data_IF_949042324203
#
_entry.id   IF_949042324203
#
_cell.length_a   1.000
_cell.length_b   1.000
_cell.length_c   1.000
_cell.angle_alpha   90.00
_cell.angle_beta   90.00
_cell.angle_gamma   90.00
#
_symmetry.space_group_name_H-M   'P 1'
#
loop_
_entity.id
_entity.type
_entity.pdbx_description
1 polymer ?
#
# COMPACT_ATOMS: atom_id res chain seq x y z
N UNK A 1 14.16 -2.58 47.19
CA UNK A 1 13.07 -1.41 47.39
C UNK A 1 11.18 -1.69 47.47
N UNK A 2 10.86 -2.99 47.56
CA UNK A 2 9.31 -3.56 47.56
C UNK A 2 9.11 -4.21 48.74
N UNK A 3 10.26 -4.13 49.95
CA UNK A 3 9.79 -5.37 51.17
C UNK A 3 8.35 -4.64 51.68
N UNK A 4 8.61 -3.63 51.99
CA UNK A 4 7.25 -2.89 53.02
C UNK A 4 6.15 -3.40 52.30
N UNK A 5 5.94 -2.96 50.62
CA UNK A 5 4.46 -3.23 50.15
C UNK A 5 4.12 -4.60 49.88
N UNK A 6 5.30 -5.46 49.93
CA UNK A 6 5.20 -7.07 50.17
C UNK A 6 4.82 -7.18 51.35
N UNK A 7 5.32 -7.10 51.98
CA UNK A 7 4.14 -7.06 53.76
C UNK A 7 3.04 -6.45 53.76
N UNK A 8 3.03 -5.53 53.59
CA UNK A 8 1.39 -4.98 53.30
C UNK A 8 0.25 -5.21 53.05
N UNK A 9 0.89 -5.95 51.60
CA UNK A 9 0.02 -6.49 50.65
C UNK A 9 -0.41 -7.88 50.62
N UNK A 10 0.80 -8.60 50.84
CA UNK A 10 0.68 -10.16 50.90
C UNK A 10 1.08 -10.97 52.03
N UNK A 11 2.29 -10.36 52.60
CA UNK A 11 2.13 -11.19 54.43
C UNK A 11 1.87 -11.11 55.13
N UNK A 12 0.83 -9.57 55.32
CA UNK A 12 0.23 -9.50 56.85
C UNK A 12 -1.03 -10.21 56.23
N UNK A 13 -1.76 -10.45 55.19
CA UNK A 13 -2.38 -11.20 55.44
C UNK A 13 -2.52 -12.61 55.41
N UNK A 14 -1.26 -13.20 54.98
CA UNK A 14 -0.90 -14.86 55.09
C UNK A 14 -0.18 -14.34 56.64
N UNK A 15 0.01 -13.68 57.86
CA UNK A 15 0.16 -14.19 58.98
C UNK A 15 -0.51 -14.21 60.12
N UNK A 16 -2.01 -14.35 59.51
CA UNK A 16 -3.19 -14.21 60.03
C UNK A 16 -3.03 -16.03 60.89
N UNK A 17 -2.57 -16.39 60.41
CA UNK A 17 -2.80 -17.46 61.30
C UNK A 17 -1.09 -18.63 60.90
N UNK A 18 -0.81 -19.49 62.21
CA UNK A 18 0.62 -20.31 62.54
C UNK A 18 0.89 -20.90 61.55
N UNK A 19 -0.25 -21.66 60.69
CA UNK A 19 0.00 -22.23 59.62
C UNK A 19 0.43 -21.70 58.44
N UNK A 20 -0.57 -20.73 57.84
CA UNK A 20 -0.03 -19.78 56.96
C UNK A 20 1.96 -19.47 56.93
N UNK A 21 1.68 -18.67 58.22
CA UNK A 21 3.11 -18.29 58.79
C UNK A 21 4.25 -19.38 58.78
N UNK A 22 4.06 -21.00 59.06
CA UNK A 22 4.47 -21.59 58.94
C UNK A 22 5.36 -22.00 57.64
N UNK A 23 4.17 -21.84 56.66
CA UNK A 23 4.24 -22.16 55.21
C UNK A 23 4.76 -20.82 54.81
N UNK A 24 4.73 -19.35 54.82
CA UNK A 24 5.37 -18.50 53.84
C UNK A 24 6.87 -18.82 54.84
N UNK A 25 7.20 -18.84 55.68
CA UNK A 25 8.82 -19.44 55.82
C UNK A 25 9.38 -20.49 55.41
N UNK A 26 8.66 -21.59 55.51
CA UNK A 26 9.16 -22.89 54.60
C UNK A 26 9.18 -22.14 52.80
N UNK A 27 8.39 -21.97 52.46
CA UNK A 27 8.30 -21.67 51.17
C UNK A 27 9.20 -20.77 50.63
N UNK A 28 9.76 -19.44 51.39
CA UNK A 28 10.72 -18.55 51.14
C UNK A 28 12.46 -18.98 51.35
N UNK A 29 12.48 -19.95 52.47
CA UNK A 29 13.37 -20.44 52.87
C UNK A 29 14.42 -21.37 52.50
N UNK A 30 13.17 -22.64 52.00
CA UNK A 30 13.53 -24.06 51.62
C UNK A 30 13.14 -24.13 50.21
N UNK A 31 12.71 -23.15 49.02
CA UNK A 31 12.55 -22.93 47.97
C UNK A 31 14.08 -22.89 46.91
N UNK A 32 13.54 -23.85 46.35
CA UNK A 32 14.81 -24.11 45.14
C UNK A 32 14.55 -24.46 44.32
N UNK A 33 15.16 -23.45 43.28
CA UNK A 33 14.49 -23.18 41.99
C UNK A 33 15.15 -24.40 41.29
N UNK A 34 14.15 -24.79 40.35
CA UNK A 34 14.16 -26.21 39.40
C UNK A 34 14.98 -25.89 38.46
N UNK A 35 15.19 -27.03 37.60
CA UNK A 35 16.17 -27.04 36.01
C UNK A 35 15.60 -26.41 35.20
N UNK A 36 15.40 -25.68 34.38
CA UNK A 36 15.14 -24.66 33.26
C UNK A 36 14.27 -26.06 31.91
N UNK A 37 14.73 -26.78 32.11
CA UNK A 37 14.72 -28.39 31.74
C UNK A 37 12.79 -29.00 32.17
N UNK A 38 12.96 -28.85 33.57
CA UNK A 38 11.69 -28.70 34.44
C UNK A 38 10.61 -28.26 34.58
N UNK A 39 11.21 -26.51 34.06
CA UNK A 39 10.28 -25.69 34.16
C UNK A 39 9.78 -25.38 32.86
N UNK A 40 10.28 -25.90 31.55
CA UNK A 40 9.82 -25.99 30.04
C UNK A 40 9.05 -27.37 30.28
N UNK A 41 9.16 -28.23 30.91
CA UNK A 41 8.26 -29.84 30.73
C UNK A 41 6.81 -28.89 30.96
N UNK A 42 6.85 -28.63 32.33
CA UNK A 42 5.67 -27.85 32.94
C UNK A 42 5.22 -26.95 32.18
N UNK A 43 5.80 -26.05 31.78
CA UNK A 43 4.86 -25.50 30.32
C UNK A 43 4.17 -25.92 29.48
N UNK A 44 4.98 -26.63 28.73
CA UNK A 44 4.08 -27.91 28.02
C UNK A 44 3.24 -28.69 28.34
N UNK A 45 3.07 -29.31 29.55
CA UNK A 45 2.37 -29.80 30.00
C UNK A 45 1.18 -29.09 30.05
N UNK A 46 1.18 -27.68 30.27
CA UNK A 46 -0.18 -27.00 30.61
C UNK A 46 -0.35 -26.08 29.11
N UNK A 47 0.34 -26.86 28.02
CA UNK A 47 -0.24 -26.32 26.67
C UNK A 47 0.82 -24.88 26.27
N UNK A 48 1.62 -24.14 27.25
CA UNK A 48 2.37 -23.40 26.71
C UNK A 48 3.58 -23.55 25.70
N UNK A 49 3.59 -22.35 24.90
CA UNK A 49 4.75 -23.00 23.90
C UNK A 49 5.31 -21.79 23.64
N UNK A 50 5.01 -20.40 24.38
CA UNK A 50 5.43 -19.30 23.87
C UNK A 50 5.16 -18.24 24.93
N UNK A 51 6.58 -17.58 25.51
CA UNK A 51 6.56 -16.30 25.95
C UNK A 51 6.44 -15.64 25.25
N UNK A 52 5.83 -14.28 25.44
CA UNK A 52 5.50 -13.19 24.83
C UNK A 52 5.70 -11.99 25.69
N UNK A 53 6.41 -11.44 25.86
CA UNK A 53 7.40 -10.06 26.67
C UNK A 53 6.22 -9.21 26.74
N UNK A 54 5.91 -8.52 27.85
CA UNK A 54 4.32 -7.40 27.77
C UNK A 54 5.35 -6.27 27.13
N UNK A 55 4.79 -5.42 26.17
CA UNK A 55 5.41 -4.19 25.89
C UNK A 55 5.53 -3.15 26.88
N UNK A 56 6.51 -2.43 27.27
CA UNK A 56 6.79 -1.92 28.11
C UNK A 56 8.26 -0.48 28.05
N UNK A 57 7.88 0.50 28.39
CA UNK A 57 8.84 1.27 28.43
C UNK A 57 10.01 1.83 29.46
N UNK A 58 9.56 0.83 30.85
CA UNK A 58 10.35 0.73 31.62
C UNK A 58 12.38 0.61 31.52
N UNK A 59 12.17 -0.33 31.02
CA UNK A 59 13.49 -1.33 30.45
C UNK A 59 13.60 -1.45 28.87
N UNK A 60 14.55 -1.04 28.12
CA UNK A 60 14.93 -1.30 26.83
C UNK A 60 14.96 -2.92 26.94
N UNK A 61 14.96 -3.90 26.72
CA UNK A 61 14.87 -5.39 26.58
C UNK A 61 16.39 -5.35 26.18
N UNK A 62 17.64 -5.91 26.66
CA UNK A 62 18.68 -6.23 25.97
C UNK A 62 18.76 -7.70 25.28
N UNK A 63 19.25 -7.87 23.92
CA UNK A 63 19.73 -8.52 23.10
C UNK A 63 20.92 -9.02 22.76
N UNK A 64 20.99 -9.95 23.26
CA UNK A 64 22.92 -10.71 23.27
C UNK A 64 22.67 -12.22 22.05
N UNK A 65 23.20 -11.78 21.09
CA UNK A 65 23.13 -12.57 19.96
C UNK A 65 24.85 -12.75 19.85
N UNK A 66 24.65 -14.52 19.92
CA UNK A 66 25.99 -14.89 19.43
C UNK A 66 25.89 -16.38 19.02
N UNK A 67 27.33 -16.40 17.87
CA UNK A 67 27.77 -17.41 17.49
C UNK A 67 28.85 -18.14 17.83
N UNK A 68 28.48 -19.27 18.24
CA UNK A 68 29.99 -20.20 18.32
C UNK A 68 30.55 -21.03 17.18
N UNK A 69 31.59 -20.87 16.87
CA UNK A 69 32.29 -21.20 15.95
C UNK A 69 33.31 -22.58 16.46
N UNK A 70 32.65 -23.97 15.99
CA UNK A 70 33.69 -25.08 16.53
C UNK A 70 34.68 -25.15 15.23
N UNK A 71 36.31 -25.53 15.32
CA UNK A 71 37.16 -25.56 14.29
C UNK A 71 37.63 -27.00 14.42
N UNK A 72 37.75 -27.44 13.03
CA UNK A 72 38.30 -28.47 12.52
C UNK A 72 38.99 -29.51 13.65
N UNK A 73 39.50 -28.42 15.14
CA UNK A 73 40.22 -29.28 16.26
C UNK A 73 39.68 -29.04 17.65
N UNK A 74 37.99 -29.32 17.37
CA UNK A 74 37.22 -28.66 17.98
C UNK A 74 37.22 -27.86 19.49
N UNK A 75 37.70 -27.14 19.06
CA UNK A 75 37.98 -25.31 19.79
C UNK A 75 36.84 -24.61 19.51
N UNK A 76 36.08 -24.46 20.57
CA UNK A 76 35.33 -23.65 20.53
C UNK A 76 35.52 -22.18 20.46
N UNK A 77 34.90 -21.36 19.76
CA UNK A 77 34.80 -19.74 19.85
C UNK A 77 33.33 -19.44 19.61
N UNK A 78 33.15 -18.16 20.53
CA UNK A 78 31.98 -17.76 20.83
C UNK A 78 32.24 -16.04 20.07
N UNK A 79 31.45 -16.24 19.56
CA UNK A 79 31.45 -14.28 18.47
C UNK A 79 30.30 -13.40 18.98
N UNK A 80 30.17 -12.62 19.41
CA UNK A 80 28.78 -11.56 19.51
C UNK A 80 28.72 -11.38 18.25
N UNK A 81 27.32 -11.34 17.35
CA UNK A 81 26.95 -10.47 16.56
C UNK A 81 25.83 -9.55 16.83
N UNK A 82 25.21 -9.42 17.80
CA UNK A 82 24.07 -8.28 18.06
C UNK A 82 24.68 -8.24 19.12
N UNK A 83 24.77 -6.64 19.95
CA UNK A 83 24.15 -6.54 21.74
C UNK A 83 23.73 -5.33 21.70
N UNK A 84 22.64 -5.39 22.34
CA UNK A 84 21.84 -4.42 22.38
C UNK A 84 21.49 -4.50 23.98
N UNK A 85 22.17 -3.50 24.58
CA UNK A 85 22.15 -3.40 26.45
C UNK A 85 20.77 -3.29 27.02
N UNK A 86 20.59 -3.77 27.66
CA UNK A 86 19.18 -3.30 28.95
C UNK A 86 19.58 -2.38 29.56
N UNK A 87 18.84 -0.79 29.52
CA UNK A 87 18.72 0.47 29.66
C UNK A 87 17.28 0.68 30.83
N UNK A 88 17.44 1.02 31.81
CA UNK A 88 16.61 1.87 32.41
C UNK A 88 16.28 2.83 32.15
N UNK A 89 14.64 2.97 31.91
CA UNK A 89 14.33 4.58 31.14
C UNK A 89 13.98 5.12 32.57
N UNK A 90 13.96 6.83 33.08
CA UNK A 90 13.96 7.32 34.09
C UNK A 90 12.32 7.55 34.23
N UNK A 91 11.61 7.80 33.21
CA UNK A 91 10.39 7.98 33.16
C UNK A 91 9.49 6.85 32.66
N UNK A 92 9.63 5.59 33.17
CA UNK A 92 8.27 4.55 32.87
C UNK A 92 7.16 4.92 33.10
N UNK A 93 6.46 5.29 32.08
CA UNK A 93 4.62 5.34 32.17
C UNK A 93 4.06 4.52 31.42
N UNK A 94 4.46 3.54 30.93
CA UNK A 94 3.71 2.48 29.92
C UNK A 94 4.21 1.42 30.49
N UNK A 95 4.13 0.71 31.54
CA UNK A 95 4.82 -0.41 32.12
C UNK A 95 3.37 -0.84 33.33
N UNK A 96 2.75 -2.12 33.48
CA UNK A 96 2.05 -2.47 33.85
C UNK A 96 3.04 -3.78 34.33
N UNK A 97 3.08 -4.05 36.04
CA UNK A 97 4.18 -5.04 36.38
C UNK A 97 3.20 -5.43 37.62
N UNK A 98 3.77 -6.20 38.52
CA UNK A 98 3.58 -7.17 39.89
C UNK A 98 3.68 -5.54 40.70
N UNK A 99 4.67 -4.61 40.39
CA UNK A 99 5.53 -3.87 41.29
C UNK A 99 4.03 -2.43 41.41
N UNK A 100 3.35 -2.29 40.23
CA UNK A 100 1.98 -1.74 40.24
C UNK A 100 1.60 -1.77 41.50
N UNK A 101 0.83 -2.98 41.35
CA UNK A 101 -0.08 -3.25 42.09
C UNK A 101 0.50 -4.01 43.36
N UNK A 102 1.83 -4.00 44.18
CA UNK A 102 2.27 -3.57 45.28
C UNK A 102 1.84 -2.44 46.14
N UNK A 103 2.69 -1.46 44.57
CA UNK A 103 2.42 0.19 45.44
C UNK A 103 1.07 0.54 45.54
N UNK A 104 0.02 0.37 44.52
CA UNK A 104 -1.35 1.07 44.95
C UNK A 104 -1.93 0.32 45.85
N UNK A 105 -1.87 -1.25 46.34
CA UNK A 105 -2.39 -1.88 47.28
C UNK A 105 -2.21 -1.32 48.16
N UNK A 106 -0.17 -1.00 48.57
CA UNK A 106 0.07 -0.30 49.69
C UNK A 106 -0.58 0.96 49.91
N UNK A 107 -1.06 1.67 49.27
CA UNK A 107 -1.45 3.06 48.87
C UNK A 107 -2.87 3.50 48.96
N UNK A 108 -3.98 2.11 48.90
CA UNK A 108 -5.11 1.98 49.39
C UNK A 108 -5.75 1.12 50.57
N UNK A 109 -4.63 0.48 51.13
CA UNK A 109 -4.50 -0.85 52.25
C UNK A 109 -5.51 -1.93 51.55
N UNK A 110 -5.07 -2.19 50.49
CA UNK A 110 -5.42 -3.63 50.00
C UNK A 110 -4.77 -4.52 50.03
N UNK A 111 -5.26 -5.74 49.90
CA UNK A 111 -4.81 -7.21 49.88
C UNK A 111 -4.11 -7.78 48.48
N UNK A 112 -3.36 -8.39 47.81
CA UNK A 112 -3.36 -9.34 46.72
C UNK A 112 -4.01 -10.51 47.22
N UNK A 113 -4.27 -11.06 48.46
CA UNK A 113 -4.33 -12.60 48.48
C UNK A 113 -5.86 -12.41 48.78
N UNK A 114 -6.87 -13.43 47.61
CA UNK A 114 -7.56 -13.60 47.22
C UNK A 114 -8.94 -13.80 48.55
N UNK A 115 -8.42 -14.32 49.61
CA UNK A 115 -8.96 -14.92 50.76
C UNK A 115 -9.38 -13.31 52.04
N UNK A 116 -8.01 -12.89 51.43
CA UNK A 116 -8.28 -11.43 52.49
C UNK A 116 -9.63 -10.88 52.64
N UNK A 117 -9.85 -10.09 53.98
CA UNK A 117 -11.05 -9.25 53.72
C UNK A 117 -11.01 -8.13 53.34
N UNK A 118 -9.81 -7.23 53.04
CA UNK A 118 -9.79 -6.10 52.46
C UNK A 118 -9.32 -6.77 50.71
N UNK A 119 -9.24 -7.77 50.26
CA UNK A 119 -9.21 -8.27 48.74
C UNK A 119 -9.15 -7.16 47.59
N UNK A 120 -8.43 -6.78 47.15
CA UNK A 120 -8.95 -5.18 45.85
C UNK A 120 -10.65 -6.00 45.46
N UNK A 121 -10.91 -6.72 44.63
CA UNK A 121 -12.25 -7.39 44.18
C UNK A 121 -13.48 -6.81 45.24
N UNK A 122 -13.20 -6.77 46.62
CA UNK A 122 -13.82 -6.68 47.78
C UNK A 122 -13.96 -5.30 48.02
N UNK A 123 -13.09 -4.15 47.52
CA UNK A 123 -13.02 -2.57 48.20
C UNK A 123 -13.77 -1.54 47.21
N UNK A 124 -14.58 -2.33 46.05
CA UNK A 124 -15.22 -1.63 45.25
C UNK A 124 -14.42 -0.79 44.22
N UNK A 125 -13.13 -1.53 44.25
CA UNK A 125 -12.25 -0.81 42.99
C UNK A 125 -12.28 -1.43 41.71
N UNK A 126 -12.70 -0.94 40.41
CA UNK A 126 -11.86 -1.92 39.43
C UNK A 126 -10.89 -1.89 38.73
N UNK A 127 -9.80 -3.00 38.90
CA UNK A 127 -8.59 -3.14 38.78
C UNK A 127 -8.63 -2.33 37.08
N UNK A 128 -8.98 -2.81 36.30
CA UNK A 128 -9.32 -2.26 35.49
C UNK A 128 -9.04 -1.03 34.53
N UNK A 129 -10.50 -0.31 35.51
CA UNK A 129 -10.78 1.13 34.78
C UNK A 129 -10.03 2.15 35.78
N UNK A 130 -10.04 1.58 37.18
CA UNK A 130 -9.70 2.74 38.29
C UNK A 130 -7.82 2.72 38.39
N UNK A 131 -7.51 1.65 38.22
CA UNK A 131 -5.99 1.21 38.33
C UNK A 131 -4.94 1.42 36.84
N UNK A 132 -5.50 0.56 35.53
CA UNK A 132 -4.53 0.77 34.75
C UNK A 132 -5.52 1.70 33.71
N UNK A 133 -6.30 2.00 32.90
CA UNK A 133 -7.04 2.72 32.42
C UNK A 133 -7.36 4.42 33.08
N UNK A 134 -7.34 4.36 34.08
CA UNK A 134 -7.89 5.72 34.33
C UNK A 134 -9.66 5.97 34.05
N UNK A 135 -10.00 7.20 34.65
CA UNK A 135 -11.33 7.41 34.32
C UNK A 135 -11.46 7.85 33.21
N UNK A 136 -11.23 8.25 32.36
CA UNK A 136 -10.96 8.82 30.92
C UNK A 136 -10.76 7.55 29.94
N UNK A 137 -12.10 7.31 29.06
CA UNK A 137 -11.70 6.23 28.00
C UNK A 137 -12.11 6.54 26.19
N UNK A 138 -11.07 7.00 26.03
CA UNK A 138 -10.98 7.27 24.39
C UNK A 138 -11.09 6.05 23.73
N UNK A 139 -11.68 5.81 22.39
CA UNK A 139 -11.54 5.03 21.69
C UNK A 139 -10.66 3.72 21.17
N UNK A 140 -9.36 4.76 21.35
CA UNK A 140 -8.20 4.15 21.29
C UNK A 140 -8.07 3.18 22.54
N UNK A 141 -8.00 3.52 23.54
CA UNK A 141 -8.12 2.65 24.67
C UNK A 141 -9.61 1.43 24.23
N UNK A 142 -9.99 1.84 24.08
CA UNK A 142 -11.65 0.54 23.63
C UNK A 142 -10.55 -1.00 22.10
N UNK A 143 -10.09 -0.29 21.63
CA UNK A 143 -9.22 -0.59 20.07
C UNK A 143 -8.06 -1.13 20.59
N UNK A 144 -7.57 -0.91 22.05
CA UNK A 144 -6.21 -1.90 22.66
C UNK A 144 -6.83 -2.56 23.17
N UNK A 145 -7.93 -3.12 24.19
CA UNK A 145 -8.42 -4.07 25.22
C UNK A 145 -9.21 -5.19 23.97
N UNK A 146 -9.63 -4.81 22.67
CA UNK A 146 -10.25 -5.61 21.56
C UNK A 146 -9.01 -6.53 21.03
N UNK A 147 -8.08 -5.56 20.98
CA UNK A 147 -6.88 -6.22 19.97
C UNK A 147 -5.49 -6.76 20.00
N UNK A 148 -5.24 -7.08 21.29
CA UNK A 148 -4.47 -7.02 22.40
C UNK A 148 -3.08 -7.88 21.30
N UNK A 149 -2.14 -6.89 20.92
CA UNK A 149 -1.20 -7.14 19.99
C UNK A 149 -0.48 -8.36 19.39
N UNK A 150 -0.81 -8.28 18.13
CA UNK A 150 -0.66 -9.35 17.05
C UNK A 150 0.83 -8.74 16.19
N UNK A 151 1.48 -9.29 16.12
CA UNK A 151 2.70 -8.85 15.48
C UNK A 151 2.34 -9.77 13.70
N UNK A 152 2.52 -8.42 12.71
CA UNK A 152 2.12 -9.05 11.34
C UNK A 152 2.44 -8.55 10.42
N UNK A 153 3.23 -7.31 10.52
CA UNK A 153 3.23 -6.63 9.35
C UNK A 153 4.62 -6.21 8.62
N UNK A 154 5.58 -7.08 9.30
CA UNK A 154 7.39 -6.89 9.29
C UNK A 154 7.75 -8.04 8.37
N UNK A 155 7.21 -8.75 8.08
CA UNK A 155 8.45 -10.11 7.93
C UNK A 155 8.45 -10.04 6.56
N UNK A 156 8.07 -9.29 5.73
CA UNK A 156 7.60 -9.62 3.96
C UNK A 156 8.78 -8.37 3.46
N UNK A 157 9.37 -7.56 3.89
CA UNK A 157 10.44 -6.28 3.24
C UNK A 157 11.47 -6.76 3.08
N UNK A 158 12.23 -7.34 3.96
CA UNK A 158 13.08 -7.48 3.55
C UNK A 158 14.21 -8.71 2.77
N UNK A 159 13.98 -9.14 2.41
CA UNK A 159 14.29 -10.50 1.16
C UNK A 159 14.36 -9.72 -0.36
N UNK A 160 13.87 -8.91 -0.39
CA UNK A 160 13.81 -7.73 -2.41
C UNK A 160 15.32 -6.73 -2.03
N UNK A 161 15.18 -6.53 -1.09
CA UNK A 161 16.08 -5.11 -1.37
C UNK A 161 17.68 -5.62 -1.90
N UNK A 162 18.42 -6.77 -1.80
CA UNK A 162 19.66 -6.90 -2.12
C UNK A 162 20.03 -7.00 -3.61
N UNK A 163 18.75 -7.47 -4.32
CA UNK A 163 19.18 -7.56 -5.32
C UNK A 163 18.76 -6.47 -6.48
N UNK A 164 18.80 -4.93 -6.21
CA UNK A 164 18.86 -4.07 -6.89
C UNK A 164 20.11 -3.39 -6.81
N UNK A 165 20.92 -3.31 -6.05
CA UNK A 165 22.35 -2.52 -5.86
C UNK A 165 23.16 -3.19 -6.11
N UNK A 166 23.42 -3.29 -8.17
CA UNK A 166 24.28 -3.16 -8.74
C UNK A 166 25.16 -1.97 -8.97
N UNK A 167 26.16 -2.40 -8.11
CA UNK A 167 27.40 -1.64 -8.61
C UNK A 167 27.25 -0.78 -9.89
N UNK A 168 27.65 0.32 -9.97
CA UNK A 168 28.18 1.49 -11.20
C UNK A 168 27.52 2.07 -12.12
N UNK A 169 26.30 2.48 -11.90
CA UNK A 169 25.78 3.63 -12.50
C UNK A 169 26.55 5.47 -12.03
N UNK A 170 26.77 5.58 -13.21
CA UNK A 170 27.90 7.72 -13.03
C UNK A 170 26.43 8.55 -12.79
N UNK A 171 25.45 8.14 -12.73
CA UNK A 171 23.92 8.76 -12.23
C UNK A 171 24.68 9.08 -10.76
N UNK A 172 24.69 8.81 -9.77
CA UNK A 172 24.78 8.71 -8.41
C UNK A 172 25.44 10.27 -7.90
N UNK A 173 26.13 11.04 -8.38
CA UNK A 173 26.87 11.67 -7.86
C UNK A 173 26.16 13.59 -8.46
N UNK A 174 25.04 13.21 -9.53
CA UNK A 174 23.97 14.33 -9.68
C UNK A 174 22.95 14.87 -8.80
N UNK A 175 22.79 14.21 -8.15
CA UNK A 175 21.72 14.46 -6.52
C UNK A 175 22.01 14.79 -5.63
N UNK A 176 22.36 16.02 -5.14
CA UNK A 176 22.12 16.64 -4.32
C UNK A 176 21.09 16.76 -3.51
N UNK A 177 21.14 15.44 -2.96
CA UNK A 177 19.66 14.91 -2.60
C UNK A 177 19.66 15.58 -0.77
N UNK A 178 19.16 16.07 -0.41
CA UNK A 178 19.43 17.02 0.94
C UNK A 178 18.17 15.79 2.03
N UNK A 179 18.54 15.12 2.99
CA UNK A 179 17.53 14.36 4.42
C UNK A 179 16.51 15.91 4.43
N UNK A 180 14.95 15.30 4.30
CA UNK A 180 13.80 16.06 4.18
C UNK A 180 13.03 15.21 5.37
N UNK A 181 12.66 15.75 6.01
CA UNK A 181 11.45 15.55 6.95
C UNK A 181 10.00 15.78 6.59
N UNK A 182 8.95 14.74 5.67
CA UNK A 182 7.95 14.79 5.61
C UNK A 182 6.55 14.70 6.36
N UNK A 183 5.43 15.29 6.60
CA UNK A 183 4.28 14.21 6.66
C UNK A 183 3.54 13.47 5.47
N UNK A 184 3.74 12.25 6.13
CA UNK A 184 2.98 11.45 4.81
C UNK A 184 1.56 11.53 4.89
N UNK A 185 1.10 12.22 5.34
CA UNK A 185 -0.86 12.28 5.94
C UNK A 185 -1.26 12.69 4.43
N UNK A 186 -2.34 11.55 4.00
CA UNK A 186 -3.59 11.57 2.87
C UNK A 186 -3.96 12.58 2.91
N UNK A 187 -3.95 13.75 1.82
CA UNK A 187 -5.30 15.07 1.37
C UNK A 187 -6.77 14.75 1.96
N UNK A 188 -6.94 12.89 1.98
CA UNK A 188 -8.49 13.33 2.56
C UNK A 188 -8.44 13.31 3.72
N UNK A 189 -6.98 13.13 4.95
CA UNK A 189 -7.60 13.57 6.24
C UNK A 189 -7.22 14.79 6.68
N UNK A 190 -7.28 15.75 5.71
CA UNK A 190 -7.07 17.36 5.98
C UNK A 190 -8.44 17.61 6.84
N UNK A 191 -8.20 18.41 7.95
CA UNK A 191 -9.32 18.89 8.82
C UNK A 191 -9.78 18.02 9.52
N UNK A 192 -9.10 16.81 9.59
CA UNK A 192 -9.78 15.79 10.86
C UNK A 192 -9.25 15.77 12.35
N UNK A 193 -9.89 15.84 13.38
CA UNK A 193 -9.08 15.81 14.83
C UNK A 193 -9.10 14.00 14.75
N UNK A 194 -7.48 13.82 15.19
CA UNK A 194 -7.07 12.81 15.59
C UNK A 194 -6.95 12.37 17.02
N UNK A 195 -7.39 10.98 17.47
CA UNK A 195 -7.23 10.27 18.82
C UNK A 195 -6.00 9.22 18.65
N UNK A 196 -4.91 9.32 17.59
CA UNK A 196 -3.62 8.45 17.62
C UNK A 196 -3.32 8.76 18.61
N UNK A 197 -1.53 8.07 18.14
CA UNK A 197 -0.64 8.10 19.35
C UNK A 197 -0.43 6.96 20.15
N UNK A 198 -0.05 7.10 21.32
CA UNK A 198 0.57 6.19 22.34
C UNK A 198 -0.45 5.80 23.26
N UNK A 199 -1.00 4.74 22.88
CA UNK A 199 -2.47 3.99 23.49
C UNK A 199 -2.49 4.12 24.99
N UNK A 200 -0.89 4.16 25.51
CA UNK A 200 -0.96 3.78 26.96
C UNK A 200 -0.81 5.60 27.67
N UNK A 201 -1.05 6.81 27.04
CA UNK A 201 -1.01 8.01 27.35
C UNK A 201 -2.39 8.30 27.47
N UNK A 202 -2.95 7.75 28.80
CA UNK A 202 -4.56 8.20 28.94
C UNK A 202 -4.64 9.72 28.70
N UNK A 203 -3.89 10.50 29.35
CA UNK A 203 -4.11 12.20 29.15
C UNK A 203 -4.09 12.60 27.88
N UNK A 204 -4.36 11.73 26.91
CA UNK A 204 -4.69 12.37 24.87
C UNK A 204 -5.73 13.70 25.48
N UNK A 205 -5.37 14.71 24.48
CA UNK A 205 -6.38 15.55 24.04
C UNK A 205 -6.36 15.02 22.25
N UNK A 206 -7.33 15.36 21.60
CA UNK A 206 -8.08 15.38 19.97
C UNK A 206 -7.46 16.68 19.33
N UNK A 207 -6.27 16.35 18.77
CA UNK A 207 -5.52 16.66 17.44
C UNK A 207 -5.79 17.05 16.12
N UNK A 208 -5.23 18.25 15.54
CA UNK A 208 -5.64 17.97 14.38
C UNK A 208 -4.43 18.16 13.27
N UNK A 209 -3.77 16.86 13.88
CA UNK A 209 -2.82 16.51 13.09
C UNK A 209 -2.38 14.55 13.70
N UNK A 210 -2.13 13.90 12.33
CA UNK A 210 -1.97 12.32 12.86
C UNK A 210 -0.81 12.33 13.60
N UNK A 211 -1.00 11.33 14.71
CA UNK A 211 0.40 11.18 15.72
C UNK A 211 1.33 10.31 15.77
N UNK A 212 2.53 10.39 15.84
CA UNK A 212 3.52 8.64 15.04
C UNK A 212 3.25 7.48 15.99
N UNK A 213 3.58 6.68 15.68
CA UNK A 213 3.55 5.22 16.15
C UNK A 213 4.71 5.55 17.56
N UNK A 214 3.83 5.02 18.55
CA UNK A 214 4.24 4.60 19.73
C UNK A 214 5.02 3.41 19.95
N UNK A 215 6.53 3.63 20.72
CA UNK A 215 7.65 3.12 20.83
C UNK A 215 8.59 3.03 22.08
N UNK A 216 8.95 2.07 22.17
CA UNK A 216 9.77 2.60 23.98
C UNK A 216 10.71 3.43 23.90
N UNK A 217 10.77 4.74 23.12
CA UNK A 217 11.78 5.41 24.12
C UNK A 217 10.47 7.03 23.78
N UNK A 218 9.13 6.45 23.99
CA UNK A 218 7.86 7.50 24.30
C UNK A 218 7.57 7.73 25.29
N UNK A 219 7.45 8.98 25.96
CA UNK A 219 7.90 9.76 26.60
C UNK A 219 5.94 9.98 27.59
N UNK A 220 4.87 9.97 27.10
CA UNK A 220 3.33 10.03 27.15
C UNK A 220 3.53 11.47 27.93
N UNK A 221 4.29 12.87 27.21
CA UNK A 221 4.08 14.05 27.55
C UNK A 221 4.09 14.90 27.05
N UNK A 222 3.74 14.39 25.34
CA UNK A 222 4.07 15.41 24.67
C UNK A 222 2.88 14.90 23.44
N UNK A 223 1.94 15.34 22.73
CA UNK A 223 1.19 14.68 21.35
C UNK A 223 2.08 15.11 20.24
N UNK A 224 3.19 14.72 19.35
CA UNK A 224 3.91 14.91 18.45
C UNK A 224 3.31 14.74 17.50
N UNK A 225 3.59 15.18 15.98
CA UNK A 225 2.79 15.23 14.63
C UNK A 225 3.28 14.15 14.14
N UNK A 226 3.18 13.35 13.53
CA UNK A 226 3.98 12.07 12.41
C UNK A 226 4.91 12.67 11.54
N UNK A 227 6.04 12.56 11.59
CA UNK A 227 7.20 13.07 10.41
C UNK A 227 8.29 11.62 10.27
N UNK A 228 8.39 11.77 8.98
CA UNK A 228 9.27 10.69 8.04
C UNK A 228 10.49 11.52 7.77
N UNK A 229 11.17 11.42 8.12
CA UNK A 229 12.84 11.70 7.34
C UNK A 229 13.44 10.84 6.38
N UNK A 230 12.96 11.44 5.08
CA UNK A 230 13.66 10.82 4.02
C UNK A 230 14.76 10.94 3.99
N UNK A 231 15.88 9.92 3.66
CA UNK A 231 16.93 9.91 3.96
C UNK A 231 17.42 9.90 2.20
N UNK A 232 18.45 10.34 1.83
CA UNK A 232 18.44 10.79 0.24
C UNK A 232 18.96 9.26 -0.29
N UNK A 233 19.38 7.89 0.20
CA UNK A 233 18.99 6.87 -0.49
C UNK A 233 17.94 6.10 -0.55
N UNK A 234 17.30 6.57 1.00
CA UNK A 234 16.00 6.26 0.32
C UNK A 234 15.15 7.01 -0.93
N UNK A 235 15.12 8.08 -0.79
CA UNK A 235 14.67 8.90 -1.96
C UNK A 235 14.97 8.39 -3.52
N UNK A 236 16.60 8.24 -3.39
CA UNK A 236 16.90 7.51 -4.53
C UNK A 236 16.34 5.93 -5.18
N UNK A 237 15.90 5.38 -4.14
CA UNK A 237 15.33 3.85 -3.88
C UNK A 237 14.21 4.29 -4.65
N UNK A 238 13.18 4.87 -3.87
CA UNK A 238 11.80 5.31 -4.19
C UNK A 238 11.58 5.94 -5.67
N UNK A 239 12.65 6.97 -6.30
CA UNK A 239 12.88 7.69 -7.54
C UNK A 239 12.87 5.97 -8.60
N UNK A 240 13.84 5.34 -7.90
CA UNK A 240 13.98 4.39 -9.06
C UNK A 240 13.01 3.05 -9.05
N UNK A 241 12.21 2.63 -7.95
CA UNK A 241 10.93 1.57 -7.93
C UNK A 241 10.17 2.29 -8.24
N UNK A 242 9.83 3.16 -8.06
CA UNK A 242 8.37 4.18 -8.90
C UNK A 242 8.47 3.93 -9.97
N UNK A 243 7.40 3.71 -10.96
CA UNK A 243 7.50 3.75 -12.45
C UNK A 243 8.26 4.98 -12.56
N UNK A 244 8.48 5.45 -14.00
CA UNK A 244 8.70 6.93 -14.44
C UNK A 244 7.15 7.56 -14.31
N UNK A 245 6.50 8.34 -13.86
CA UNK A 245 5.96 8.82 -13.83
C UNK A 245 4.76 8.59 -15.24
N UNK A 246 4.04 7.70 -15.21
CA UNK A 246 3.47 7.19 -16.15
C UNK A 246 2.47 8.58 -17.45
N UNK A 247 2.52 9.69 -16.84
CA UNK A 247 1.89 10.78 -17.32
C UNK A 247 2.71 11.62 -17.75
N UNK A 248 4.49 12.16 -17.67
CA UNK A 248 5.01 12.64 -18.07
C UNK A 248 5.66 12.65 -19.49
N UNK A 249 6.04 11.14 -19.94
CA UNK A 249 6.78 10.92 -21.33
C UNK A 249 5.47 10.72 -21.78
N UNK A 250 4.35 10.06 -21.31
CA UNK A 250 2.85 9.39 -22.20
C UNK A 250 2.07 10.73 -22.80
N UNK A 251 1.82 11.99 -21.94
CA UNK A 251 1.21 13.12 -22.39
C UNK A 251 1.78 13.86 -23.34
N UNK A 252 3.08 13.92 -23.00
CA UNK A 252 3.66 14.79 -24.31
C UNK A 252 3.46 14.23 -25.54
N UNK A 253 3.94 12.55 -25.34
CA UNK A 253 3.98 11.95 -26.91
C UNK A 253 2.77 11.99 -27.04
N UNK A 254 1.87 11.45 -26.31
CA UNK A 254 0.43 11.66 -26.81
C UNK A 254 -0.41 12.75 -27.05
N UNK A 255 -0.13 14.12 -26.62
CA UNK A 255 -0.03 15.53 -27.21
C UNK A 255 0.51 15.82 -28.57
N UNK A 256 2.11 15.49 -28.59
CA UNK A 256 2.18 15.51 -30.03
C UNK A 256 1.90 15.00 -31.59
N UNK A 257 1.89 13.51 -30.62
CA UNK A 257 0.58 12.73 -31.74
C UNK A 257 -0.37 13.22 -32.29
N UNK A 258 -1.51 13.79 -31.16
CA UNK A 258 -2.69 14.14 -31.61
C UNK A 258 -2.23 15.62 -32.01
N UNK A 259 -1.58 16.75 -31.92
CA UNK A 259 -1.24 17.18 -32.36
C UNK A 259 -1.14 17.17 -34.38
N UNK A 260 0.06 16.26 -34.81
CA UNK A 260 0.25 15.39 -36.12
C UNK A 260 -0.96 15.15 -36.41
N UNK A 261 -1.86 14.48 -35.65
CA UNK A 261 -3.25 13.92 -36.40
C UNK A 261 -4.21 15.11 -37.06
N UNK A 262 -4.51 16.12 -35.59
CA UNK A 262 -5.11 17.07 -36.24
C UNK A 262 -4.79 17.99 -37.69
N UNK A 263 -3.22 18.03 -37.42
CA UNK A 263 -2.73 18.68 -38.39
C UNK A 263 -3.07 18.08 -39.84
N UNK A 264 -3.06 16.92 -40.03
CA UNK A 264 -2.79 15.83 -41.33
C UNK A 264 -4.07 15.66 -41.51
N UNK A 265 -4.95 15.52 -40.75
CA UNK A 265 -6.32 15.49 -40.97
C UNK A 265 -7.09 17.07 -41.58
N UNK A 266 -6.92 17.93 -41.01
CA UNK A 266 -7.49 19.01 -41.51
C UNK A 266 -6.87 19.53 -43.30
N UNK A 267 -5.41 19.51 -42.97
CA UNK A 267 -4.71 19.81 -43.74
C UNK A 267 -5.50 18.75 -45.75
N UNK A 268 -5.58 17.66 -45.38
CA UNK A 268 -6.15 16.46 -46.14
C UNK A 268 -7.70 16.96 -46.16
N UNK A 269 -8.41 17.30 -45.45
CA UNK A 269 -9.72 17.79 -45.52
C UNK A 269 -10.07 19.09 -46.60
N UNK A 270 -8.95 20.03 -46.20
CA UNK A 270 -8.54 21.48 -47.32
C UNK A 270 -8.10 20.79 -48.70
N UNK A 271 -7.77 19.82 -48.78
CA UNK A 271 -7.14 19.67 -50.00
C UNK A 271 -7.88 18.95 -50.91
N UNK A 272 -8.69 17.78 -49.93
CA UNK A 272 -9.97 17.24 -50.87
C UNK A 272 -10.97 18.10 -50.99
N UNK A 273 -11.22 18.80 -50.50
CA UNK A 273 -12.30 20.49 -51.04
C UNK A 273 -12.24 21.25 -51.66
N UNK A 274 -10.75 21.93 -51.47
CA UNK A 274 -10.38 23.03 -52.60
C UNK A 274 -9.73 22.25 -53.69
N UNK A 275 -9.23 20.64 -54.02
CA UNK A 275 -9.31 20.56 -54.99
C UNK A 275 -9.59 20.31 -56.35
N UNK A 276 -10.72 20.12 -56.03
CA UNK A 276 -11.80 20.00 -56.86
C UNK A 276 -12.46 21.18 -57.73
N UNK A 277 -12.19 22.20 -57.11
CA UNK A 277 -12.90 23.33 -57.04
C UNK A 277 -11.66 24.30 -57.66
N UNK A 278 -10.29 24.19 -58.06
CA UNK A 278 -9.18 24.84 -57.94
C UNK A 278 -9.08 24.05 -59.45
N UNK A 279 -9.54 23.00 -59.68
CA UNK A 279 -8.58 22.53 -61.39
C UNK A 279 -10.08 22.10 -62.66
N UNK A 280 -11.05 23.00 -61.64
CA UNK A 280 -11.98 23.00 -62.49
C UNK A 280 -11.64 23.68 -64.31
N UNK A 281 -10.48 23.78 -64.48
CA UNK A 281 -9.55 24.26 -65.62
C UNK A 281 -9.31 23.25 -67.01
N UNK A 282 -8.88 21.94 -66.17
CA UNK A 282 -7.70 21.31 -67.43
C UNK A 282 -7.91 19.63 -67.71
N UNK A 283 -8.93 19.17 -66.90
CA UNK A 283 -9.48 17.95 -67.38
C UNK A 283 -10.57 17.51 -67.34
N UNK A 284 -11.10 16.65 -67.81
CA UNK A 284 -12.35 15.45 -67.33
C UNK A 284 -11.94 14.81 -66.81
N UNK A 285 -12.26 15.16 -65.12
CA UNK A 285 -11.89 14.70 -63.98
C UNK A 285 -13.23 13.76 -63.57
N UNK A 286 -12.87 12.41 -64.04
CA UNK A 286 -13.67 11.47 -63.43
C UNK A 286 -14.06 11.07 -62.37
N UNK A 287 -15.54 11.47 -61.82
CA UNK A 287 -15.91 11.95 -60.34
C UNK A 287 -15.48 10.81 -59.67
N UNK A 288 -15.13 9.44 -59.80
CA UNK A 288 -15.15 8.35 -59.31
C UNK A 288 -13.18 8.46 -58.46
N UNK A 289 -12.59 8.74 -59.46
CA UNK A 289 -11.35 9.51 -58.93
C UNK A 289 -10.85 10.25 -57.34
N UNK A 290 -11.92 11.09 -57.34
CA UNK A 290 -12.19 11.50 -56.04
C UNK A 290 -11.97 10.41 -54.58
N UNK A 291 -12.73 9.56 -54.76
CA UNK A 291 -12.79 8.25 -53.76
C UNK A 291 -11.32 7.86 -53.57
N UNK A 292 -9.98 7.98 -54.44
CA UNK A 292 -9.04 7.44 -54.33
C UNK A 292 -8.25 8.25 -53.49
N UNK A 293 -8.84 9.47 -53.55
CA UNK A 293 -8.01 10.67 -52.99
C UNK A 293 -7.67 9.92 -51.36
N UNK A 294 -8.12 9.88 -50.55
CA UNK A 294 -8.25 10.11 -49.17
C UNK A 294 -7.04 8.72 -49.13
N UNK A 295 -7.24 7.84 -50.32
CA UNK A 295 -6.20 6.50 -49.81
C UNK A 295 -4.53 7.07 -50.64
N UNK A 296 -4.32 8.24 -51.32
CA UNK A 296 -3.22 7.83 -51.90
C UNK A 296 -2.11 8.97 -51.38
N UNK A 297 -3.14 10.28 -50.82
CA UNK A 297 -3.15 11.47 -50.32
C UNK A 297 -2.53 11.04 -49.00
N UNK A 298 -3.17 10.29 -47.95
CA UNK A 298 -2.79 9.24 -46.70
C UNK A 298 -1.38 8.80 -46.70
N UNK A 299 -1.04 7.80 -47.84
CA UNK A 299 -0.28 6.76 -48.06
C UNK A 299 0.66 7.27 -47.83
N UNK A 300 0.61 8.25 -48.75
CA UNK A 300 2.10 9.06 -49.39
C UNK A 300 2.53 9.35 -48.28
N UNK A 301 1.43 10.59 -47.39
CA UNK A 301 2.08 11.64 -46.61
C UNK A 301 2.59 11.07 -44.91
N UNK A 302 1.68 9.95 -44.47
CA UNK A 302 1.58 9.55 -42.94
C UNK A 302 2.63 8.64 -42.89
N UNK A 303 3.02 7.60 -44.42
CA UNK A 303 3.52 6.47 -44.46
C UNK A 303 2.47 5.07 -44.12
N UNK A 304 3.13 4.27 -44.84
CA UNK A 304 2.27 2.89 -43.75
C UNK A 304 2.25 2.32 -42.70
N UNK A 305 3.42 2.31 -41.72
CA UNK A 305 3.45 2.35 -40.68
C UNK A 305 2.72 2.94 -39.29
N UNK A 306 2.21 4.51 -39.77
CA UNK A 306 1.80 5.42 -38.93
C UNK A 306 0.23 4.82 -39.34
N UNK A 307 -0.01 4.74 -40.37
CA UNK A 307 -1.69 4.45 -40.74
C UNK A 307 -2.07 3.31 -40.20
N UNK A 308 -1.01 2.31 -40.02
CA UNK A 308 -1.52 0.92 -39.14
C UNK A 308 -1.21 0.82 -37.76
N UNK A 309 -0.72 1.95 -36.96
CA UNK A 309 -0.91 2.42 -35.86
C UNK A 309 -2.26 2.68 -35.45
N UNK A 310 -2.80 3.75 -36.48
CA UNK A 310 -4.24 4.30 -36.05
C UNK A 310 -4.70 3.46 -36.17
N UNK A 311 -4.70 2.42 -37.18
CA UNK A 311 -6.44 1.88 -37.73
C UNK A 311 -6.45 0.43 -36.33
N UNK A 312 -4.77 0.34 -36.37
CA UNK A 312 -4.79 -0.98 -34.52
C UNK A 312 -5.35 0.10 -33.12
N UNK A 313 -5.24 1.42 -33.53
CA UNK A 313 -5.56 1.93 -32.09
C UNK A 313 -6.95 1.60 -32.29
N UNK A 314 -7.61 2.54 -33.02
CA UNK A 314 -9.40 2.79 -33.22
C UNK A 314 -9.95 0.90 -33.21
N UNK A 315 -9.28 -0.24 -33.53
CA UNK A 315 -9.38 -1.73 -33.70
C UNK A 315 -9.76 -1.99 -31.97
N UNK A 316 -8.96 -1.54 -31.28
CA UNK A 316 -8.32 -1.55 -29.76
C UNK A 316 -9.47 -1.04 -28.62
N UNK A 317 -9.37 0.28 -29.40
CA UNK A 317 -10.63 0.97 -28.63
C UNK A 317 -12.15 0.67 -28.90
N UNK A 318 -12.68 0.08 -30.11
CA UNK A 318 -13.50 -0.95 -30.41
C UNK A 318 -13.97 -2.06 -29.88
N UNK A 319 -12.95 -2.54 -29.62
CA UNK A 319 -12.53 -3.87 -29.17
C UNK A 319 -12.72 -3.73 -27.35
N UNK A 320 -12.92 -2.74 -26.69
CA UNK A 320 -12.73 -2.55 -25.41
C UNK A 320 -14.20 -2.31 -24.73
N UNK A 321 -14.40 -2.37 -23.92
CA UNK A 321 -16.01 -2.32 -23.36
C UNK A 321 -15.93 -0.28 -22.62
N UNK A 322 -17.10 0.18 -23.05
CA UNK A 322 -16.91 1.86 -22.85
C UNK A 322 -17.89 1.80 -21.78
N UNK A 323 -17.23 2.42 -21.03
CA UNK A 323 -17.98 2.58 -19.64
C UNK A 323 -17.47 3.97 -18.97
N UNK A 324 -19.15 4.59 -18.48
CA UNK A 324 -18.84 5.86 -17.98
C UNK A 324 -19.09 5.79 -16.19
N UNK A 325 -18.27 6.61 -15.73
CA UNK A 325 -18.53 6.85 -14.03
C UNK A 325 -19.95 7.52 -13.87
N UNK A 326 -20.76 6.69 -13.46
CA UNK A 326 -22.32 6.94 -12.88
C UNK A 326 -22.27 7.13 -10.99
N UNK A 327 -22.57 8.25 -10.81
CA UNK A 327 -22.76 9.13 -9.39
C UNK A 327 -24.50 7.99 -9.15
N UNK A 328 -24.90 7.33 -8.26
CA UNK A 328 -25.97 7.46 -7.90
C UNK A 328 -25.92 7.60 -6.31
N UNK A 329 -26.64 8.58 -5.77
CA UNK A 329 -26.88 9.43 -4.37
C UNK A 329 -25.55 9.38 -3.71
N UNK A 330 -24.90 8.00 -3.50
CA UNK A 330 -23.51 8.15 -2.23
C UNK A 330 -22.52 7.03 -2.73
N UNK A 331 -23.05 6.33 -3.84
CA UNK A 331 -22.08 5.42 -4.61
C UNK A 331 -21.76 5.54 -6.11
N UNK A 332 -20.43 5.59 -6.33
CA UNK A 332 -19.84 5.78 -7.76
C UNK A 332 -19.89 4.24 -8.09
N UNK A 333 -20.11 4.17 -9.22
CA UNK A 333 -20.34 3.02 -10.17
C UNK A 333 -19.88 3.17 -11.68
N UNK A 334 -19.31 2.32 -12.18
CA UNK A 334 -18.97 2.45 -13.68
C UNK A 334 -20.57 1.70 -14.03
N UNK A 335 -20.80 2.24 -15.00
CA UNK A 335 -22.13 1.75 -16.01
C UNK A 335 -21.35 1.90 -17.25
N UNK A 336 -22.28 0.92 -18.12
CA UNK A 336 -22.26 0.68 -19.39
C UNK A 336 -22.89 1.84 -20.01
N UNK A 337 -22.26 2.87 -20.89
CA UNK A 337 -22.17 3.89 -21.72
C UNK A 337 -21.96 3.44 -23.35
N UNK A 338 -23.37 3.28 -23.99
CA UNK A 338 -23.34 2.82 -25.66
C UNK A 338 -22.22 3.83 -26.14
N UNK A 339 -21.63 3.66 -27.28
CA UNK A 339 -21.31 4.91 -28.24
C UNK A 339 -22.04 4.96 -28.96
N UNK A 340 -22.00 6.57 -29.45
CA UNK A 340 -22.97 7.04 -30.53
C UNK A 340 -22.57 6.76 -31.46
N UNK A 341 -23.73 6.41 -32.50
CA UNK A 341 -23.45 6.24 -34.07
C UNK A 341 -22.55 7.16 -34.70
N UNK A 342 -22.11 8.47 -34.54
CA UNK A 342 -21.14 8.80 -34.74
C UNK A 342 -19.70 8.57 -34.41
N UNK A 343 -19.98 8.24 -33.00
CA UNK A 343 -18.47 7.76 -32.45
C UNK A 343 -18.15 6.19 -33.21
N UNK A 344 -18.79 5.47 -33.31
CA UNK A 344 -18.41 4.08 -34.30
C UNK A 344 -18.48 4.25 -35.36
N UNK A 345 -18.59 5.40 -36.33
CA UNK A 345 -18.73 5.62 -37.78
C UNK A 345 -17.26 6.05 -38.04
N UNK A 346 -16.56 7.37 -36.97
CA UNK A 346 -15.20 7.84 -36.59
C UNK A 346 -14.33 6.92 -36.56
N UNK A 347 -14.86 5.70 -35.76
CA UNK A 347 -13.65 4.37 -35.19
C UNK A 347 -13.75 3.62 -36.38
N UNK A 348 -14.89 3.22 -36.65
CA UNK A 348 -14.55 2.16 -37.80
C UNK A 348 -14.37 2.98 -39.19
N UNK A 349 -14.09 3.94 -39.59
CA UNK A 349 -13.49 4.63 -40.17
C UNK A 349 -12.20 4.88 -40.35
N UNK A 350 -11.59 5.27 -38.76
CA UNK A 350 -10.44 4.61 -38.99
C UNK A 350 -9.73 3.38 -38.57
N UNK A 351 -10.36 2.31 -38.20
CA UNK A 351 -10.07 0.97 -38.37
C UNK A 351 -10.36 0.68 -39.69
N UNK A 352 -10.42 0.91 -40.94
CA UNK A 352 -10.31 0.69 -42.26
C UNK A 352 -8.58 0.60 -42.58
N UNK A 353 -7.71 2.06 -42.04
CA UNK A 353 -6.66 2.09 -42.28
C UNK A 353 -6.02 0.83 -42.30
N UNK A 354 -6.43 -0.24 -41.67
CA UNK A 354 -5.37 -1.78 -41.25
C UNK A 354 -5.91 -2.55 -42.86
N UNK A 355 -6.97 -2.67 -43.01
CA UNK A 355 -7.27 -3.16 -44.35
C UNK A 355 -6.91 -2.26 -45.49
N UNK A 356 -6.22 -0.75 -45.80
CA UNK A 356 -5.94 -0.22 -46.59
C UNK A 356 -3.93 -0.56 -46.87
N UNK A 357 -3.74 -1.03 -45.52
CA UNK A 357 -1.93 -1.33 -45.48
C UNK A 357 -1.97 -2.69 -45.59
N UNK A 358 -3.01 -3.67 -45.43
CA UNK A 358 -3.10 -5.29 -46.04
C UNK A 358 -2.93 -5.14 -47.53
N UNK A 359 -4.18 -4.24 -47.87
CA UNK A 359 -4.45 -4.67 -49.42
C UNK A 359 -3.30 -4.14 -50.23
N UNK A 360 -2.42 -3.05 -49.62
CA UNK A 360 -1.31 -2.30 -50.59
C UNK A 360 -0.34 -3.47 -50.13
N UNK A 361 0.34 -4.12 -49.21
CA UNK A 361 1.26 -5.16 -49.48
C UNK A 361 0.74 -6.29 -50.45
N UNK A 362 -0.84 -6.60 -50.52
CA UNK A 362 -1.07 -7.75 -51.07
C UNK A 362 -1.25 -7.48 -52.39
N UNK A 363 -1.04 -6.52 -53.05
CA UNK A 363 -1.67 -5.58 -54.40
C UNK A 363 -0.49 -6.46 -55.38
N UNK A 364 1.22 -6.54 -54.73
CA UNK A 364 1.83 -7.06 -55.59
C UNK A 364 1.85 -8.39 -56.40
N UNK A 365 0.75 -9.56 -55.30
CA UNK A 365 0.70 -10.78 -55.60
C UNK A 365 -0.57 -10.72 -56.27
N UNK A 366 -1.52 -9.62 -56.49
CA UNK A 366 -3.31 -9.73 -56.99
C UNK A 366 -2.86 -9.44 -58.98
N UNK A 367 -2.56 -9.86 -59.45
CA UNK A 367 -1.65 -9.90 -61.22
C UNK A 367 -2.91 -9.17 -61.73
N UNK A 368 -4.30 -8.40 -61.60
CA UNK A 368 -4.72 -7.35 -62.36
C UNK A 368 -5.11 -6.19 -61.71
N UNK A 369 -4.98 -5.47 -62.72
CA UNK A 369 -4.74 -3.49 -61.95
C UNK A 369 -6.86 -3.04 -62.20
N UNK A 370 -7.29 -3.76 -62.85
CA UNK A 370 -8.89 -3.62 -63.03
C UNK A 370 -9.54 -4.15 -61.46
N UNK A 371 -8.90 -5.34 -61.57
CA UNK A 371 -9.66 -6.23 -60.04
C UNK A 371 -9.06 -5.13 -59.16
N UNK A 372 -7.86 -4.67 -58.87
CA UNK A 372 -7.62 -3.65 -57.86
C UNK A 372 -8.65 -2.87 -56.99
N UNK A 373 -8.93 -1.98 -58.28
CA UNK A 373 -9.33 -0.68 -58.73
C UNK A 373 -11.01 -1.01 -57.72
N UNK A 374 -11.62 -1.79 -57.57
CA UNK A 374 -12.92 -1.85 -57.51
C UNK A 374 -12.98 -2.66 -56.19
N UNK A 375 -12.01 -3.82 -56.20
CA UNK A 375 -12.20 -4.85 -54.84
C UNK A 375 -11.58 -3.65 -53.78
N UNK A 376 -10.98 -2.70 -53.42
CA UNK A 376 -10.45 -2.24 -52.75
C UNK A 376 -11.19 -1.31 -52.19
N UNK A 377 -12.05 0.07 -52.79
CA UNK A 377 -13.38 0.25 -52.26
C UNK A 377 -14.59 -0.62 -51.43
N UNK A 378 -14.61 -1.90 -52.38
CA UNK A 378 -15.77 -2.97 -51.89
C UNK A 378 -15.27 -3.36 -50.47
N UNK A 379 -13.87 -3.56 -50.16
CA UNK A 379 -13.56 -4.43 -48.53
C UNK A 379 -13.40 -3.12 -47.57
N UNK A 380 -13.28 -1.61 -48.16
CA UNK A 380 -13.16 -0.60 -47.47
C UNK A 380 -14.88 -0.86 -46.86
N UNK A 381 -15.64 -0.54 -47.48
CA UNK A 381 -16.87 -0.65 -47.05
C UNK A 381 -17.67 -1.56 -46.47
N UNK A 382 -17.84 -3.15 -46.45
CA UNK A 382 -17.73 -3.87 -45.85
C UNK A 382 -17.11 -4.14 -44.92
N UNK A 383 -15.69 -3.75 -44.45
CA UNK A 383 -14.90 -3.55 -43.05
C UNK A 383 -16.09 -2.64 -42.69
N UNK A 384 -16.20 -1.43 -42.85
CA UNK A 384 -16.52 -0.50 -41.68
C UNK A 384 -18.07 -1.24 -41.60
N UNK A 385 -19.01 -1.82 -42.38
CA UNK A 385 -20.43 -2.14 -41.64
C UNK A 385 -20.13 -3.69 -41.30
N UNK A 386 -19.17 -4.45 -41.70
CA UNK A 386 -19.13 -5.43 -40.36
C UNK A 386 -18.87 -4.81 -38.77
N UNK A 387 -17.64 -3.68 -38.66
CA UNK A 387 -17.74 -3.41 -37.49
C UNK A 387 -18.66 -2.75 -36.87
N UNK A 388 -19.32 -1.64 -37.82
CA UNK A 388 -20.57 -0.73 -37.25
C UNK A 388 -21.55 -2.24 -37.06
N UNK A 389 -22.03 -2.95 -37.65
CA UNK A 389 -22.81 -4.52 -37.18
C UNK A 389 -22.60 -5.04 -35.80
N UNK A 390 -21.36 -5.30 -35.75
CA UNK A 390 -20.51 -5.70 -34.63
C UNK A 390 -20.64 -5.42 -33.46
N UNK A 391 -20.40 -3.41 -33.38
CA UNK A 391 -20.75 -2.80 -32.17
C UNK A 391 -21.89 -2.85 -32.00
N UNK A 392 -23.06 -2.44 -33.07
CA UNK A 392 -24.48 -2.42 -32.80
C UNK A 392 -25.25 -3.94 -32.46
N UNK A 393 -24.87 -4.85 -32.81
CA UNK A 393 -25.61 -6.03 -32.52
C UNK A 393 -24.54 -6.96 -31.38
N UNK A 394 -23.71 -6.57 -30.88
CA UNK A 394 -22.94 -7.38 -29.75
C UNK A 394 -22.16 -6.21 -29.63
N UNK A 395 -22.04 -5.63 -28.72
CA UNK A 395 -21.08 -4.26 -28.08
C UNK A 395 -20.70 -5.21 -27.21
N UNK A 396 -19.07 -4.89 -26.91
CA UNK A 396 -18.12 -5.09 -26.05
C UNK A 396 -18.72 -4.88 -24.63
N UNK A 397 -18.98 -6.10 -23.33
CA UNK A 397 -19.81 -5.50 -21.94
C UNK A 397 -18.57 -5.72 -21.21
N UNK A 398 -18.50 -4.92 -20.37
CA UNK A 398 -17.08 -5.05 -19.20
C UNK A 398 -18.31 -6.21 -18.17
N UNK A 399 -18.29 -7.41 -17.84
CA UNK A 399 -18.67 -8.06 -16.78
C UNK A 399 -17.67 -8.29 -15.53
N UNK A 400 -18.67 -7.86 -14.22
CA UNK A 400 -18.19 -8.07 -12.69
C UNK A 400 -17.68 -9.71 -12.60
N UNK A 401 -16.39 -9.98 -12.45
CA UNK A 401 -16.48 -11.37 -12.11
C UNK A 401 -17.10 -11.59 -10.25
N UNK A 402 -18.18 -11.62 -9.74
CA UNK A 402 -18.15 -11.83 -8.47
C UNK A 402 -17.51 -13.23 -7.89
N UNK A 403 -16.18 -12.75 -7.14
CA UNK A 403 -16.07 -13.81 -6.35
C UNK A 403 -16.45 -14.43 -5.09
#
# INVERSE_FOLDING_TARGET
>A
MYMSAIQATIFDALYISDSSRAWVFQALYDYQWGSVANEVAAWHTHGLTSFVCQSQNLYQYGIQDTITIVNSLNLEQSIRINEQKTLANLVGVEYVGPWNNLAICEAIWCSLVRQAGNVIDKIGISYDVDIIIGTIQPPTIDLVRENTFQDAFFRHLHLKTNAAIGDNDPRSNDYYLRSVEVDPVPSTWRGMLFAGGNPMYVYNDLVPFVQDSFGHNDACQVQKPFKVKLQPNSILLALRALPPPALELSVQACAYIWHIVVYSTVLLGAVGVCGPGLFQGESPCTSLNIYQFNRVAVSVWLGRPVLFLRGLAAHLVLSSASVELATCSTLTGFDPSPRSLYTVANLGGEATWITFVLHDLFVPFISTHEVSQVLTPCCMLVTLVVLAALELMSPVRATILSL
#
